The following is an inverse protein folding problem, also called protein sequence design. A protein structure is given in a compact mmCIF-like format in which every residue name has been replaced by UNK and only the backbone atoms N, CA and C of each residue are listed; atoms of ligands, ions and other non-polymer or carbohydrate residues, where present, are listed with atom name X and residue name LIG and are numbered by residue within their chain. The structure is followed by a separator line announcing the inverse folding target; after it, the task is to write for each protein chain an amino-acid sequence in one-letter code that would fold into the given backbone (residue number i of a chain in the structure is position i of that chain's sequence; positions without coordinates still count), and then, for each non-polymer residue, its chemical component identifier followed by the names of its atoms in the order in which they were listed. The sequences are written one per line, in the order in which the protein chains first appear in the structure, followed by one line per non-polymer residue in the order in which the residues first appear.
data_IF_687200478318
#
_entry.id   IF_687200478318
#
_cell.length_a   1.000
_cell.length_b   1.000
_cell.length_c   1.000
_cell.angle_alpha   90.00
_cell.angle_beta   90.00
_cell.angle_gamma   90.00
#
_symmetry.space_group_name_H-M   'P 1'
#
loop_
_entity.id
_entity.type
_entity.pdbx_description
1 polymer ?
#
# COMPACT_ATOMS: atom_id res chain seq x y z
N UNK A 1 -15.12 -5.23 9.19
CA UNK A 1 -13.97 -5.29 8.88
C UNK A 1 -13.59 -3.39 9.30
N UNK A 2 -12.38 -3.68 9.93
CA UNK A 2 -11.58 -2.46 10.75
C UNK A 2 -11.16 -1.97 9.77
N UNK A 3 -11.12 -0.06 9.91
CA UNK A 3 -9.76 0.53 8.72
C UNK A 3 -8.66 0.04 9.05
N UNK A 4 -8.34 -0.17 10.44
CA UNK A 4 -7.31 -0.75 10.85
C UNK A 4 -6.16 -1.92 9.96
N UNK A 5 -7.43 -2.96 9.80
CA UNK A 5 -7.05 -4.06 9.05
C UNK A 5 -6.88 -3.56 7.69
N UNK A 6 -7.39 -3.16 7.06
CA UNK A 6 -7.37 -3.04 5.95
C UNK A 6 -6.10 -2.53 5.20
N UNK A 7 -5.44 -1.10 6.19
CA UNK A 7 -4.04 -0.50 6.12
C UNK A 7 -2.86 -1.47 6.06
N UNK A 8 -3.38 -2.69 7.22
CA UNK A 8 -2.33 -4.16 7.21
C UNK A 8 -2.53 -4.61 6.46
N UNK A 9 -3.36 -4.87 5.46
CA UNK A 9 -3.66 -5.71 4.09
C UNK A 9 -2.91 -5.13 2.55
N UNK A 10 -3.32 -3.85 2.99
CA UNK A 10 -2.78 -2.96 1.93
C UNK A 10 -1.18 -3.38 1.64
N UNK A 11 -0.61 -2.95 3.17
CA UNK A 11 0.59 -2.98 3.34
C UNK A 11 2.09 -3.93 2.81
N UNK A 12 0.95 -5.29 3.24
CA UNK A 12 1.21 -6.49 3.08
C UNK A 12 1.51 -6.61 2.09
N UNK A 13 0.23 -6.47 1.18
CA UNK A 13 -0.37 -7.02 -0.57
C UNK A 13 1.27 -6.33 -1.25
N UNK A 14 1.40 -5.25 -0.95
CA UNK A 14 2.78 -4.17 -1.69
C UNK A 14 4.35 -4.67 -1.41
N UNK A 15 4.50 -5.25 -0.06
CA UNK A 15 5.66 -5.69 -0.10
C UNK A 15 5.78 -7.20 -0.85
N UNK A 16 4.78 -8.21 -0.57
CA UNK A 16 4.16 -9.53 -1.03
C UNK A 16 4.96 -9.08 -2.81
N UNK A 17 4.23 -7.97 -3.59
CA UNK A 17 4.16 -7.71 -4.72
C UNK A 17 5.81 -7.65 -5.71
N UNK A 18 6.49 -6.41 -4.25
CA UNK A 18 7.51 -5.79 -4.18
C UNK A 18 9.06 -7.07 -4.39
N UNK A 19 8.63 -7.92 -3.75
CA UNK A 19 9.36 -9.84 -3.31
C UNK A 19 9.28 -10.12 -4.70
N UNK A 20 7.81 -10.25 -5.40
CA UNK A 20 7.90 -11.20 -6.57
C UNK A 20 8.53 -10.20 -7.79
N UNK A 21 8.37 -8.79 -7.39
CA UNK A 21 9.19 -8.19 -8.43
C UNK A 21 10.65 -8.57 -8.59
N UNK A 22 11.21 -8.41 -7.17
CA UNK A 22 12.87 -8.47 -7.36
C UNK A 22 13.14 -10.10 -7.99
N UNK A 23 11.93 -11.01 -7.64
CA UNK A 23 12.31 -12.01 -8.06
C UNK A 23 12.44 -12.17 -9.80
N UNK A 24 11.23 -11.29 -10.58
CA UNK A 24 11.05 -11.27 -11.71
C UNK A 24 12.05 -10.54 -12.14
N UNK A 25 13.02 -9.85 -12.02
CA UNK A 25 13.71 -8.82 -12.49
C UNK A 25 14.89 -9.49 -12.23
N UNK A 26 15.35 -10.76 -11.86
CA UNK A 26 16.66 -11.58 -12.06
C UNK A 26 16.28 -12.25 -13.60
N UNK A 27 15.16 -12.53 -13.98
CA UNK A 27 14.96 -13.46 -15.21
C UNK A 27 14.68 -12.29 -16.56
N UNK A 28 13.75 -11.16 -16.05
CA UNK A 28 13.26 -10.37 -16.71
C UNK A 28 14.35 -8.78 -16.46
N UNK A 29 14.92 -8.25 -16.96
CA UNK A 29 16.15 -7.16 -17.26
C UNK A 29 16.27 -5.87 -18.18
N UNK A 30 15.40 -6.05 -19.27
CA UNK A 30 15.27 -5.80 -20.10
C UNK A 30 14.55 -3.90 -20.44
N UNK A 31 14.72 -3.21 -20.90
CA UNK A 31 14.04 -1.89 -20.96
C UNK A 31 12.62 -2.12 -20.68
N UNK A 32 11.56 -2.59 -20.94
CA UNK A 32 10.71 -2.87 -20.83
C UNK A 32 10.23 -2.78 -19.52
N UNK A 33 11.11 -3.88 -18.70
CA UNK A 33 11.11 -3.72 -17.30
C UNK A 33 11.35 -2.60 -16.54
N UNK A 34 12.48 -2.43 -16.83
CA UNK A 34 12.79 -0.67 -16.45
C UNK A 34 11.63 0.48 -16.40
N UNK A 35 10.96 0.27 -17.51
CA UNK A 35 9.57 1.24 -17.93
C UNK A 35 8.23 0.68 -17.01
N UNK A 36 8.43 -0.41 -16.53
CA UNK A 36 7.24 -1.08 -16.04
C UNK A 36 7.45 -0.43 -14.22
N UNK A 37 8.76 -1.14 -14.15
CA UNK A 37 9.58 -0.51 -12.88
C UNK A 37 8.85 1.09 -12.86
N UNK A 38 9.43 1.91 -13.16
CA UNK A 38 9.16 3.35 -13.22
C UNK A 38 7.66 3.37 -13.10
N UNK A 39 7.35 3.06 -13.55
CA UNK A 39 5.50 3.41 -14.43
C UNK A 39 4.34 2.55 -13.22
N UNK A 40 5.18 1.44 -12.58
CA UNK A 40 4.24 0.98 -11.73
C UNK A 40 4.62 0.93 -10.58
N UNK A 41 5.69 0.10 -10.09
CA UNK A 41 6.56 -0.38 -9.00
C UNK A 41 7.01 0.70 -8.30
N UNK A 42 8.05 1.87 -8.61
CA UNK A 42 8.61 2.96 -7.88
C UNK A 42 7.36 3.87 -7.61
N UNK A 43 6.35 4.15 -7.66
CA UNK A 43 5.24 4.73 -7.00
C UNK A 43 4.18 4.28 -5.82
N UNK A 44 4.09 2.92 -6.28
CA UNK A 44 3.43 2.14 -4.99
C UNK A 44 3.62 2.57 -3.38
N UNK A 45 4.63 2.51 -2.76
CA UNK A 45 4.71 2.75 -1.82
C UNK A 45 4.46 3.97 -1.62
N UNK A 46 4.48 5.32 -2.55
CA UNK A 46 4.29 6.68 -1.64
C UNK A 46 3.14 6.75 -1.88
N UNK A 47 2.09 5.54 -2.87
CA UNK A 47 0.55 5.89 -2.82
C UNK A 47 0.64 5.55 -1.42
N UNK A 48 1.00 3.92 -1.01
CA UNK A 48 0.39 3.31 -0.01
C UNK A 48 0.62 4.20 1.33
N UNK A 49 1.39 5.00 1.19
CA UNK A 49 1.70 5.87 2.55
C UNK A 49 0.73 6.87 2.09
N UNK A 50 0.56 7.52 1.39
CA UNK A 50 -0.23 8.55 1.75
C UNK A 50 -1.87 8.21 2.11
N UNK A 51 -2.37 6.61 1.18
CA UNK A 51 -3.28 5.93 1.43
C UNK A 51 -3.50 5.46 3.08
N UNK A 52 -2.29 5.34 3.76
CA UNK A 52 -2.43 4.84 5.14
C UNK A 52 -2.32 5.99 5.83
N UNK A 53 -2.22 7.14 5.43
CA UNK A 53 -2.24 8.18 6.23
C UNK A 53 -3.63 8.61 6.28
N UNK A 54 -4.34 8.76 5.20
CA UNK A 54 -5.85 8.39 5.21
C UNK A 54 -6.58 7.85 5.54
N UNK A 55 -6.58 6.53 5.76
CA UNK A 55 -6.97 5.52 6.96
C UNK A 55 -6.44 5.89 8.22
N UNK A 56 -5.66 6.39 8.83
CA UNK A 56 -5.21 7.07 10.20
C UNK A 56 -6.49 8.16 10.19
N UNK A 57 -6.60 9.41 9.60
CA UNK A 57 -8.09 9.97 9.60
C UNK A 57 -8.89 9.53 10.12
N UNK A 58 -9.97 8.84 9.17
CA UNK A 58 -11.01 8.27 8.98
C UNK A 58 -11.14 7.44 10.42
N UNK A 59 -9.78 6.37 10.83
CA UNK A 59 -10.24 5.87 12.21
C UNK A 59 -10.24 6.82 13.18
N UNK A 60 -9.63 7.94 13.56
CA UNK A 60 -10.18 9.03 13.91
C UNK A 60 -11.00 9.55 14.17
N UNK A 61 -12.17 9.53 13.44
CA UNK A 61 -13.00 10.13 12.76
C UNK A 61 -13.93 8.88 13.49
N UNK A 62 -13.96 7.76 13.05
CA UNK A 62 -15.03 6.52 13.58
C UNK A 62 -14.89 6.55 15.03
N UNK A 63 -13.47 6.84 15.68
CA UNK A 63 -13.44 6.78 17.13
C UNK A 63 -14.07 7.90 17.73
N UNK A 64 -14.09 8.82 17.10
CA UNK A 64 -14.54 9.86 17.81
C UNK A 64 -16.17 9.89 17.99
N UNK A 65 -16.95 9.34 16.68
CA UNK A 65 -18.10 9.12 16.57
C UNK A 65 -18.54 8.07 17.66
N UNK A 66 -17.88 7.43 17.54
CA UNK A 66 -17.73 6.20 18.66
C UNK A 66 -18.01 6.48 20.14
N UNK A 67 -16.60 7.30 20.39
CA UNK A 67 -17.31 8.03 21.68
C UNK A 67 -18.28 9.22 22.14
N UNK A 68 -19.16 9.83 21.05
CA UNK A 68 -19.41 10.65 21.16
C UNK A 68 -21.37 9.79 21.27
N UNK A 69 -20.94 8.64 20.84
CA UNK A 69 -22.33 7.91 21.17
C UNK A 69 -22.88 7.10 22.10
N UNK A 70 -21.33 7.00 22.81
CA UNK A 70 -21.17 6.26 24.29
C UNK A 70 -21.85 7.25 25.44
#
# INVERSE_FOLDING_TARGET
MSVKSTRGTINKAVRDLNVSWQQCKNYWADVKSKEFEEKYIAPLPDAVTATSSIIDEIDKILTKIKRDCE
#
